data_IF_680253857952
#
_entry.id   IF_680253857952
#
_cell.length_a   1.000
_cell.length_b   1.000
_cell.length_c   1.000
_cell.angle_alpha   90.00
_cell.angle_beta   90.00
_cell.angle_gamma   90.00
#
_symmetry.space_group_name_H-M   'P 1'
#
loop_
_entity.id
_entity.type
_entity.pdbx_description
1 polymer ?
#
# COMPACT_ATOMS: atom_id res chain seq x y z
N UNK A 1 45.45 -1.46 -55.24
CA UNK A 1 44.09 -1.79 -55.43
C UNK A 1 44.52 -2.65 -53.66
N UNK A 2 43.65 -2.39 -52.91
CA UNK A 2 43.49 -2.88 -51.50
C UNK A 2 44.46 -2.35 -50.07
N UNK A 3 44.58 -1.58 -48.94
CA UNK A 3 42.83 -1.34 -48.63
C UNK A 3 43.12 -1.15 -47.11
N UNK A 4 42.63 0.05 -47.33
CA UNK A 4 42.66 1.00 -45.67
C UNK A 4 42.67 0.12 -44.25
N UNK A 5 43.56 0.13 -43.34
CA UNK A 5 43.26 -0.22 -42.13
C UNK A 5 43.40 0.55 -40.81
N UNK A 6 43.06 1.64 -40.67
CA UNK A 6 43.26 2.73 -39.87
C UNK A 6 42.25 2.14 -38.69
N UNK A 7 42.95 1.87 -37.48
CA UNK A 7 42.89 1.31 -35.81
C UNK A 7 42.17 2.37 -35.29
N UNK A 8 40.81 2.93 -35.73
CA UNK A 8 40.19 3.73 -34.90
C UNK A 8 39.63 3.50 -33.27
N UNK A 9 40.15 3.83 -32.47
CA UNK A 9 39.75 2.98 -31.18
C UNK A 9 38.32 3.64 -30.78
N UNK A 10 37.64 2.89 -30.63
CA UNK A 10 36.41 3.49 -30.12
C UNK A 10 36.39 4.26 -28.59
N UNK A 11 36.03 5.46 -28.77
CA UNK A 11 35.93 6.61 -27.33
C UNK A 11 34.29 6.26 -26.72
N UNK A 12 34.74 5.08 -26.13
CA UNK A 12 33.43 4.81 -25.27
C UNK A 12 33.58 5.18 -23.67
N UNK A 13 33.83 6.39 -23.46
CA UNK A 13 34.06 6.77 -22.25
C UNK A 13 33.57 7.96 -21.78
N UNK A 14 32.71 8.83 -23.24
CA UNK A 14 31.92 9.85 -22.51
C UNK A 14 30.42 10.28 -22.19
N UNK A 15 29.70 9.01 -22.73
CA UNK A 15 28.33 8.85 -22.57
C UNK A 15 28.40 8.25 -21.67
N UNK A 16 28.95 7.81 -20.61
CA UNK A 16 28.46 7.03 -18.93
C UNK A 16 28.63 8.55 -17.93
N UNK A 17 29.01 9.60 -18.04
CA UNK A 17 29.46 10.55 -17.20
C UNK A 17 27.67 11.38 -17.79
N UNK A 18 26.55 11.47 -18.35
CA UNK A 18 26.05 12.45 -18.59
C UNK A 18 24.54 11.73 -18.65
N UNK A 19 24.41 10.53 -18.34
CA UNK A 19 23.29 9.99 -17.93
C UNK A 19 22.76 10.81 -16.59
N UNK A 20 22.10 11.44 -16.48
CA UNK A 20 21.70 11.82 -14.97
C UNK A 20 21.35 10.22 -13.83
N UNK A 21 21.83 10.05 -12.99
CA UNK A 21 21.27 9.26 -12.20
C UNK A 21 20.02 9.52 -11.82
N UNK A 22 19.03 8.92 -12.90
CA UNK A 22 17.69 8.81 -12.56
C UNK A 22 17.32 7.25 -11.36
N UNK A 23 17.33 8.25 -9.74
CA UNK A 23 16.81 7.30 -9.17
C UNK A 23 16.03 6.43 -9.44
N UNK A 24 16.66 4.98 -9.64
CA UNK A 24 15.90 3.95 -9.83
C UNK A 24 14.51 3.77 -9.72
N UNK A 25 13.74 3.41 -10.22
CA UNK A 25 12.40 3.00 -9.73
C UNK A 25 11.74 2.58 -8.29
N UNK A 26 13.04 1.60 -7.60
CA UNK A 26 13.41 1.08 -6.72
C UNK A 26 13.90 2.20 -5.45
N UNK A 27 14.70 3.39 -6.14
CA UNK A 27 15.05 4.24 -4.86
C UNK A 27 14.14 5.08 -4.26
N UNK A 28 13.06 5.53 -5.23
CA UNK A 28 12.18 6.22 -5.21
C UNK A 28 10.98 5.81 -4.29
N UNK A 29 10.74 4.59 -4.40
CA UNK A 29 9.93 3.85 -3.29
C UNK A 29 10.30 3.37 -2.26
N UNK A 30 11.19 3.57 -1.73
CA UNK A 30 12.76 3.09 -1.03
C UNK A 30 12.58 4.34 0.20
N UNK A 31 12.54 5.53 -0.95
CA UNK A 31 12.24 6.66 0.31
C UNK A 31 10.86 7.26 0.76
N UNK A 32 10.13 6.50 -0.32
CA UNK A 32 8.92 6.83 0.64
C UNK A 32 8.16 5.55 1.16
N UNK A 33 9.24 4.52 1.27
CA UNK A 33 9.13 3.10 2.99
C UNK A 33 10.15 3.60 3.56
N UNK A 34 10.64 4.94 3.68
CA UNK A 34 11.34 4.60 4.66
C UNK A 34 11.31 4.58 6.05
N UNK A 35 11.89 3.95 7.24
CA UNK A 35 11.37 3.82 8.60
C UNK A 35 10.53 5.13 8.89
N UNK A 36 9.11 5.13 9.06
CA UNK A 36 8.28 5.79 10.10
C UNK A 36 7.80 6.92 9.09
N UNK A 37 7.89 6.62 7.74
CA UNK A 37 6.81 7.81 6.58
C UNK A 37 5.64 6.82 6.12
N UNK A 38 5.54 5.54 6.15
CA UNK A 38 4.49 4.62 5.55
C UNK A 38 3.20 5.44 6.60
N UNK A 39 3.22 6.12 7.76
CA UNK A 39 1.69 6.35 8.27
C UNK A 39 1.65 7.61 7.66
N UNK A 40 2.12 8.36 7.60
CA UNK A 40 1.79 9.86 6.90
C UNK A 40 1.86 9.59 5.31
N UNK A 41 1.86 8.32 4.71
CA UNK A 41 1.87 7.98 3.28
C UNK A 41 -0.26 8.53 3.22
N UNK A 42 -0.50 8.39 2.53
CA UNK A 42 -2.40 8.54 1.97
C UNK A 42 -2.68 6.88 1.99
N UNK A 43 -1.57 5.83 1.76
CA UNK A 43 -2.03 4.46 1.39
C UNK A 43 -2.08 4.48 3.10
N UNK A 44 -1.34 4.98 3.84
CA UNK A 44 -1.35 4.10 5.30
C UNK A 44 -2.14 4.93 6.36
N UNK A 45 -2.62 6.48 5.78
CA UNK A 45 -3.75 6.36 6.13
C UNK A 45 -5.12 6.00 5.94
N UNK A 46 -5.19 5.05 4.25
CA UNK A 46 -6.70 4.78 4.02
C UNK A 46 -6.78 3.43 4.67
N UNK A 47 -5.44 3.06 5.14
CA UNK A 47 -5.32 1.54 6.28
C UNK A 47 -5.96 1.81 7.44
N UNK A 48 -5.23 2.79 7.98
CA UNK A 48 -5.65 3.42 9.36
C UNK A 48 -7.67 3.49 9.37
N UNK A 49 -7.70 3.57 8.61
CA UNK A 49 -9.29 4.32 8.87
C UNK A 49 -10.05 2.77 8.45
N UNK A 50 -9.83 2.25 7.73
CA UNK A 50 -10.08 1.10 7.43
C UNK A 50 -10.02 -0.09 8.48
N UNK A 51 -8.59 0.40 9.45
CA UNK A 51 -8.62 -0.57 10.65
C UNK A 51 -9.64 -0.10 11.70
N UNK A 52 -9.76 0.94 11.71
CA UNK A 52 -10.49 1.98 12.89
C UNK A 52 -12.56 1.52 12.33
N UNK A 53 -12.80 1.40 11.15
CA UNK A 53 -13.83 0.89 10.58
C UNK A 53 -13.96 -0.92 11.71
N UNK A 54 -13.67 -1.44 10.90
CA UNK A 54 -13.12 -2.79 11.73
C UNK A 54 -12.94 -2.61 13.18
N UNK A 55 -12.65 -2.23 13.43
CA UNK A 55 -12.60 -2.55 15.04
C UNK A 55 -14.21 -1.90 15.66
N UNK A 56 -14.66 -0.74 15.26
CA UNK A 56 -15.84 -0.11 15.48
C UNK A 56 -17.07 -1.74 15.27
N UNK A 57 -17.31 -1.85 14.23
CA UNK A 57 -18.17 -3.19 13.82
C UNK A 57 -17.86 -4.27 14.74
N UNK A 58 -16.59 -4.45 15.28
CA UNK A 58 -16.58 -5.55 16.87
C UNK A 58 -16.62 -4.67 17.82
N UNK A 59 -16.70 -3.79 18.14
CA UNK A 59 -17.11 -3.03 19.23
C UNK A 59 -18.41 -3.16 19.22
N UNK A 60 -19.26 -2.63 18.08
CA UNK A 60 -21.00 -3.00 18.12
C UNK A 60 -21.53 -3.61 18.31
N UNK A 61 -20.60 -5.21 17.61
CA UNK A 61 -20.96 -6.42 17.71
C UNK A 61 -21.15 -6.88 19.64
N UNK A 62 -19.66 -6.46 20.47
CA UNK A 62 -20.12 -6.78 21.36
C UNK A 62 -20.91 -6.05 22.76
N UNK A 63 -21.10 -4.73 21.83
CA UNK A 63 -21.96 -3.68 22.56
C UNK A 63 -24.02 -4.14 22.35
N UNK A 64 -23.94 -4.57 21.18
CA UNK A 64 -25.19 -5.69 20.85
C UNK A 64 -25.62 -7.11 21.38
N UNK A 65 -26.83 -6.82 21.98
CA UNK A 65 -27.31 -8.68 22.23
C UNK A 65 -27.30 -9.22 20.84
N UNK A 66 -26.84 -10.67 21.20
CA UNK A 66 -26.58 -11.78 20.20
C UNK A 66 -28.20 -11.81 19.80
N UNK A 67 -28.27 -11.87 18.28
CA UNK A 67 -30.07 -12.54 17.89
C UNK A 67 -30.55 -13.90 18.31
N UNK A 68 -30.89 -13.81 19.05
CA UNK A 68 -32.00 -14.75 19.67
C UNK A 68 -32.13 -16.52 18.88
N UNK A 69 -32.52 -15.93 17.44
CA UNK A 69 -32.27 -17.71 16.71
C UNK A 69 -30.64 -17.87 15.80
N UNK A 70 -29.89 -17.84 16.66
CA UNK A 70 -28.85 -17.67 15.55
C UNK A 70 -27.89 -18.99 15.52
N UNK A 71 -27.01 -19.32 14.71
CA UNK A 71 -26.35 -20.63 14.82
C UNK A 71 -24.99 -20.46 15.15
N UNK A 72 -24.82 -21.68 16.45
CA UNK A 72 -23.88 -21.81 17.48
C UNK A 72 -22.11 -21.72 17.09
N UNK A 73 -22.39 -21.19 15.57
CA UNK A 73 -20.60 -20.90 14.79
C UNK A 73 -20.87 -19.22 15.00
N UNK A 74 -22.31 -18.27 14.91
CA UNK A 74 -22.58 -16.97 14.59
C UNK A 74 -21.32 -16.08 15.78
N UNK A 75 -21.72 -16.34 16.74
CA UNK A 75 -20.89 -15.90 17.58
C UNK A 75 -19.19 -15.57 17.62
N UNK A 76 -18.90 -16.44 16.80
CA UNK A 76 -17.49 -16.80 16.66
C UNK A 76 -17.12 -16.54 15.15
N UNK A 77 -17.46 -16.68 14.34
CA UNK A 77 -17.24 -16.19 12.94
C UNK A 77 -17.15 -15.01 12.72
N UNK A 78 -17.90 -14.07 12.65
CA UNK A 78 -18.09 -12.95 12.63
C UNK A 78 -16.51 -11.99 13.73
N UNK A 79 -16.60 -12.10 14.72
CA UNK A 79 -15.77 -10.99 15.69
C UNK A 79 -14.12 -11.98 15.31
N UNK A 80 -14.02 -13.43 14.96
CA UNK A 80 -12.55 -13.83 14.87
C UNK A 80 -12.19 -13.95 13.09
N UNK A 81 -12.92 -13.39 11.94
CA UNK A 81 -12.96 -13.47 10.79
C UNK A 81 -12.40 -11.59 10.65
N UNK A 82 -12.95 -11.05 11.43
CA UNK A 82 -12.70 -9.37 11.56
C UNK A 82 -11.42 -9.56 12.11
N UNK A 83 -11.19 -9.96 13.61
CA UNK A 83 -10.10 -10.02 14.28
C UNK A 83 -8.80 -10.39 13.34
N UNK A 84 -8.82 -11.40 12.61
CA UNK A 84 -7.77 -11.95 11.87
C UNK A 84 -7.52 -10.36 10.98
N UNK A 85 -8.58 -10.40 10.06
CA UNK A 85 -8.53 -8.71 9.36
C UNK A 85 -7.48 -7.91 10.25
N UNK A 86 -8.00 -7.47 10.99
CA UNK A 86 -7.12 -6.33 12.07
C UNK A 86 -5.80 -6.87 12.46
N UNK A 87 -5.81 -8.09 12.54
CA UNK A 87 -4.58 -8.13 13.10
C UNK A 87 -3.29 -8.63 12.23
N UNK A 88 -3.76 -9.11 11.03
CA UNK A 88 -2.66 -8.94 9.54
C UNK A 88 -2.59 -7.57 9.18
N UNK A 89 -3.57 -6.51 9.06
CA UNK A 89 -3.76 -5.70 8.31
C UNK A 89 -2.55 -5.07 9.69
N UNK A 90 -2.05 -4.70 10.84
CA UNK A 90 -1.69 -4.18 12.04
C UNK A 90 -0.30 -4.64 11.81
N UNK A 91 0.16 -6.45 12.15
CA UNK A 91 1.15 -6.43 11.02
C UNK A 91 1.84 -6.25 10.38
N UNK A 92 1.46 -5.74 9.37
CA UNK A 92 2.08 -5.66 7.76
C UNK A 92 2.27 -4.00 7.84
N UNK A 93 1.12 -3.38 8.54
CA UNK A 93 1.32 -2.18 9.03
C UNK A 93 2.91 -1.58 9.83
N UNK A 94 2.91 -2.22 10.92
CA UNK A 94 4.23 -2.28 11.10
C UNK A 94 5.17 -2.33 10.72
N UNK A 95 5.58 -3.73 10.16
CA UNK A 95 6.52 -4.02 8.83
C UNK A 95 6.81 -2.83 7.78
N UNK A 96 5.54 -2.50 7.45
CA UNK A 96 5.73 -0.90 6.28
C UNK A 96 6.53 -0.10 6.90
N UNK A 97 6.30 0.14 8.50
CA UNK A 97 6.02 1.22 9.31
C UNK A 97 7.89 1.39 9.65
N UNK A 98 8.21 0.42 9.72
CA UNK A 98 9.79 -0.44 10.23
C UNK A 98 10.78 -0.21 9.11
N UNK A 99 9.97 0.17 8.01
CA UNK A 99 11.22 -0.25 6.84
C UNK A 99 11.99 -1.26 6.64
N UNK A 100 11.64 -2.55 7.13
CA UNK A 100 11.82 -3.77 6.60
C UNK A 100 11.26 -3.80 4.81
N UNK A 101 10.36 -3.61 4.48
CA UNK A 101 10.22 -2.99 3.06
C UNK A 101 10.81 -2.97 2.02
N UNK A 102 12.48 -2.13 2.24
CA UNK A 102 13.14 -1.11 1.11
C UNK A 102 14.13 -1.78 0.95
N UNK A 103 14.53 -3.49 1.50
CA UNK A 103 15.43 -4.31 0.72
C UNK A 103 14.29 -5.06 -0.14
N UNK A 104 13.48 -5.26 -0.20
CA UNK A 104 12.74 -6.26 -1.41
C UNK A 104 11.01 -5.77 -1.43
N UNK A 105 10.65 -4.43 -1.91
CA UNK A 105 9.43 -3.83 -1.68
C UNK A 105 8.43 -4.78 -2.66
N UNK A 106 8.56 -5.02 -3.72
CA UNK A 106 7.91 -5.49 -4.36
C UNK A 106 7.00 -7.30 -3.99
N UNK A 107 7.81 -7.63 -3.38
CA UNK A 107 7.08 -9.18 -2.60
C UNK A 107 6.43 -8.90 -1.91
N UNK A 108 7.07 -8.03 -0.69
CA UNK A 108 5.78 -7.58 0.09
C UNK A 108 4.76 -6.51 -0.07
N UNK A 109 4.47 -5.66 -0.94
CA UNK A 109 3.50 -5.41 -1.92
C UNK A 109 2.53 -5.92 -2.19
N UNK A 110 2.80 -7.42 -3.13
CA UNK A 110 2.42 -8.34 -3.61
C UNK A 110 2.04 -9.50 -2.18
N UNK A 111 2.34 -9.94 -1.15
CA UNK A 111 2.15 -10.17 0.13
C UNK A 111 0.95 -9.59 0.59
N UNK A 112 1.29 -8.01 0.94
CA UNK A 112 0.11 -7.06 1.83
C UNK A 112 -1.55 -7.14 0.54
N UNK A 113 -1.19 -7.23 -0.62
CA UNK A 113 -2.55 -7.30 -1.44
C UNK A 113 -2.91 -8.62 -1.18
N UNK A 114 -2.38 -9.74 -1.61
CA UNK A 114 -2.90 -11.14 -1.29
C UNK A 114 -3.56 -11.41 -0.29
N UNK A 115 -2.89 -10.94 1.01
CA UNK A 115 -3.09 -11.59 2.29
C UNK A 115 -4.80 -10.52 2.82
N UNK A 116 -4.04 -9.11 2.50
CA UNK A 116 -5.91 -8.29 3.06
C UNK A 116 -6.85 -8.68 2.11
N UNK A 117 -6.72 -8.88 0.73
CA UNK A 117 -8.02 -9.28 -0.21
C UNK A 117 -8.77 -10.20 0.20
N UNK A 118 -7.71 -11.76 0.26
CA UNK A 118 -8.20 -13.28 1.10
C UNK A 118 -8.98 -12.35 2.29
N UNK A 119 -8.46 -11.83 3.52
CA UNK A 119 -8.98 -11.81 4.42
C UNK A 119 -10.34 -10.75 4.46
N UNK A 120 -10.41 -10.06 3.26
CA UNK A 120 -11.07 -8.65 3.13
C UNK A 120 -13.04 -9.75 2.26
N UNK A 121 -12.36 -10.70 1.91
CA UNK A 121 -13.53 -11.59 1.01
C UNK A 121 -14.14 -12.10 2.32
N UNK A 122 -13.36 -12.68 3.15
CA UNK A 122 -13.95 -14.08 4.00
C UNK A 122 -14.18 -13.12 5.03
N UNK A 123 -14.09 -11.75 5.17
CA UNK A 123 -14.91 -10.36 6.42
C UNK A 123 -15.79 -10.41 5.55
N UNK A 124 -16.09 -10.17 4.24
CA UNK A 124 -17.57 -9.84 3.71
C UNK A 124 -18.47 -10.37 3.99
N UNK A 125 -18.14 -11.92 3.70
CA UNK A 125 -19.09 -13.14 3.58
C UNK A 125 -19.47 -13.29 4.98
N UNK A 126 -19.10 -13.21 6.20
CA UNK A 126 -19.32 -13.30 7.56
C UNK A 126 -20.13 -12.08 7.85
N UNK A 127 -19.92 -11.02 6.99
CA UNK A 127 -20.76 -9.44 7.70
C UNK A 127 -22.12 -10.25 6.48
N UNK A 128 -22.16 -10.55 5.41
CA UNK A 128 -23.18 -10.63 4.93
C UNK A 128 -23.69 -12.01 5.57
N UNK A 129 -23.56 -12.78 6.18
CA UNK A 129 -23.92 -14.02 7.07
C UNK A 129 -24.52 -13.38 7.92
N UNK A 130 -24.03 -12.69 8.93
CA UNK A 130 -24.08 -11.83 10.15
C UNK A 130 -25.44 -11.56 10.00
N UNK A 131 -26.04 -10.24 8.44
CA UNK A 131 -26.92 -9.68 8.32
C UNK A 131 -27.98 -10.65 7.68
N UNK A 132 -27.90 -11.23 7.26
CA UNK A 132 -28.91 -12.44 7.16
C UNK A 132 -29.40 -13.44 7.98
N UNK A 133 -28.89 -13.69 9.14
CA UNK A 133 -29.05 -14.08 10.20
C UNK A 133 -29.70 -13.14 11.09
N UNK A 134 -29.59 -11.93 11.03
CA UNK A 134 -30.19 -11.17 12.19
C UNK A 134 -31.04 -10.44 11.29
N UNK A 135 -31.46 -11.04 10.20
CA UNK A 135 -32.30 -9.12 8.73
C UNK A 135 -33.43 -9.17 9.33
N UNK A 136 -34.02 -9.87 10.33
CA UNK A 136 -35.62 -9.86 11.12
C UNK A 136 -35.65 -8.58 12.28
N UNK A 137 -34.16 -7.97 12.48
CA UNK A 137 -34.16 -7.59 14.08
C UNK A 137 -34.08 -5.84 13.69
N UNK A 138 -33.95 -5.24 15.02
CA UNK A 138 -33.03 -3.79 15.06
C UNK A 138 -32.53 -3.26 13.87
N UNK A 139 -32.69 -2.03 13.33
CA UNK A 139 -31.25 -1.40 12.59
C UNK A 139 -30.32 -1.46 13.22
N UNK A 140 -30.01 -1.82 14.31
CA UNK A 140 -28.83 -1.21 15.06
C UNK A 140 -27.90 -3.20 15.14
N UNK A 141 -28.44 -4.37 14.45
CA UNK A 141 -28.02 -5.55 14.20
C UNK A 141 -27.35 -5.21 12.67
N UNK A 142 -27.92 -4.43 12.14
CA UNK A 142 -27.71 -4.06 10.21
C UNK A 142 -26.77 -3.33 10.71
N UNK A 143 -26.16 -2.24 10.88
CA UNK A 143 -25.34 -1.80 10.99
C UNK A 143 -24.09 -1.99 11.75
N UNK A 144 -24.27 -3.09 11.56
CA UNK A 144 -23.06 -4.09 12.59
C UNK A 144 -22.10 -4.42 11.17
N UNK A 145 -22.88 -5.09 10.43
CA UNK A 145 -22.75 -5.84 9.07
C UNK A 145 -22.27 -4.68 8.15
N UNK A 146 -23.25 -4.10 8.40
CA UNK A 146 -22.74 -2.28 7.03
C UNK A 146 -21.70 -2.24 7.33
N UNK A 147 -21.29 -1.99 8.74
CA UNK A 147 -19.86 -1.38 9.23
C UNK A 147 -18.62 -2.11 8.76
N UNK A 148 -18.86 -3.28 9.44
CA UNK A 148 -17.72 -4.67 8.70
C UNK A 148 -17.55 -4.24 7.43
N UNK A 149 -18.38 -4.20 6.69
CA UNK A 149 -18.47 -4.48 5.00
C UNK A 149 -17.50 -3.01 4.65
N UNK A 150 -18.11 -1.75 5.43
CA UNK A 150 -17.29 -0.08 4.64
C UNK A 150 -15.74 -0.86 5.23
N UNK A 151 -15.95 -1.36 6.14
CA UNK A 151 -14.11 -1.74 6.92
C UNK A 151 -13.07 -2.66 5.62
N UNK A 152 -14.50 -3.34 5.37
CA UNK A 152 -13.62 -4.41 4.48
C UNK A 152 -13.40 -3.47 3.04
N UNK A 153 -14.23 -2.81 2.34
CA UNK A 153 -14.08 -2.03 1.21
C UNK A 153 -12.98 -1.20 1.39
N UNK A 154 -12.60 -0.33 2.47
CA UNK A 154 -11.36 1.00 2.87
C UNK A 154 -9.92 -0.50 3.02
N UNK A 155 -10.19 -1.28 3.30
CA UNK A 155 -9.04 -2.17 3.25
C UNK A 155 -8.56 -2.55 1.78
N UNK A 156 -9.74 -2.82 1.18
CA UNK A 156 -9.50 -3.09 -0.59
C UNK A 156 -8.95 -1.93 -1.42
N UNK A 157 -9.67 -0.51 -1.19
CA UNK A 157 -9.18 0.45 -1.52
C UNK A 157 -7.89 0.89 -0.98
N UNK A 158 -7.10 0.20 0.25
CA UNK A 158 -5.82 0.85 0.75
C UNK A 158 -5.02 -0.13 0.17
N UNK A 159 -4.97 -1.71 -0.47
CA UNK A 159 -4.50 -2.07 -1.12
C UNK A 159 -4.58 -1.73 -2.28
N UNK A 160 -5.38 -1.33 -2.92
CA UNK A 160 -5.15 -0.73 -4.32
C UNK A 160 -4.27 0.83 -4.44
N UNK A 161 -4.37 1.86 -2.92
CA UNK A 161 -3.69 2.44 -2.83
C UNK A 161 -2.09 2.25 -2.91
N UNK A 162 -1.65 0.96 -2.17
CA UNK A 162 -0.05 0.92 -2.03
C UNK A 162 0.12 0.22 -3.40
N UNK A 163 -0.61 -0.87 -4.01
CA UNK A 163 -0.16 -1.05 -5.52
C UNK A 163 0.06 0.37 -6.63
N UNK A 164 -0.41 1.86 -6.20
CA UNK A 164 -0.52 2.62 -6.64
C UNK A 164 0.67 3.27 -6.14
N UNK A 165 0.89 3.50 -4.85
CA UNK A 165 2.06 4.27 -4.55
C UNK A 165 3.33 3.17 -5.31
N UNK A 166 3.21 1.49 -5.32
CA UNK A 166 4.28 1.23 -5.84
C UNK A 166 4.51 1.67 -7.61
N UNK A 167 3.44 1.37 -8.23
CA UNK A 167 3.47 0.99 -9.45
C UNK A 167 3.54 2.73 -10.13
N UNK A 168 2.84 3.34 -9.44
CA UNK A 168 2.81 4.88 -9.75
C UNK A 168 3.41 5.60 -9.10
N UNK A 169 4.72 6.11 -9.46
CA UNK A 169 5.43 7.12 -8.88
C UNK A 169 5.11 8.40 -9.39
N UNK A 170 4.63 9.15 -8.41
CA UNK A 170 4.20 10.44 -8.45
C UNK A 170 5.16 11.33 -8.92
N UNK A 171 4.70 11.39 -10.26
CA UNK A 171 6.31 12.41 -10.77
C UNK A 171 6.00 13.86 -10.79
N UNK A 172 6.57 14.24 -9.24
CA UNK A 172 6.58 15.79 -8.85
C UNK A 172 7.09 16.11 -10.00
N UNK A 173 7.15 17.14 -11.00
CA UNK A 173 7.29 17.83 -12.13
C UNK A 173 8.54 18.49 -10.79
N UNK A 174 10.13 18.32 -10.95
CA UNK A 174 11.19 18.45 -10.72
C UNK A 174 11.78 19.14 -11.78
N UNK A 175 11.16 20.55 -11.41
CA UNK A 175 11.97 21.38 -12.41
C UNK A 175 13.41 20.77 -12.24
N UNK A 176 14.44 21.09 -13.70
CA UNK A 176 15.66 20.52 -13.59
C UNK A 176 16.47 21.49 -13.10
N UNK A 177 16.77 21.30 -11.49
CA UNK A 177 17.50 22.61 -10.67
C UNK A 177 19.01 22.47 -11.93
N UNK A 178 18.85 23.65 -13.30
CA UNK A 178 20.14 23.51 -13.49
C UNK A 178 21.00 24.47 -12.79
N UNK A 179 21.72 23.34 -12.45
CA UNK A 179 23.22 23.37 -11.47
C UNK A 179 24.02 23.36 -12.65
N UNK A 180 24.15 24.75 -13.35
CA UNK A 180 25.61 24.85 -14.04
C UNK A 180 26.25 24.95 -13.51
N UNK A 181 27.71 24.58 -13.16
CA UNK A 181 28.19 25.39 -12.49
C UNK A 181 28.97 26.63 -13.49
N UNK A 182 28.58 28.52 -13.37
CA UNK A 182 28.77 28.99 -14.21
C UNK A 182 30.14 29.05 -13.75
N UNK A 183 31.62 28.38 -14.96
CA UNK A 183 32.51 28.94 -14.44
C UNK A 183 33.05 29.89 -15.06
N UNK A 184 33.18 31.01 -14.59
CA UNK A 184 33.48 32.61 -14.69
C UNK A 184 34.73 32.58 -16.14
N UNK A 185 35.74 31.11 -16.02
CA UNK A 185 36.62 31.36 -16.50
C UNK A 185 37.00 30.37 -18.00
N UNK A 186 36.41 31.23 -19.38
CA UNK A 186 36.40 30.96 -20.45
C UNK A 186 35.97 31.67 -21.50
N UNK A 187 36.35 33.16 -21.18
CA UNK A 187 35.63 34.22 -22.02
C UNK A 187 36.52 34.85 -22.81
N UNK A 188 38.09 34.38 -23.14
CA UNK A 188 38.80 35.00 -23.64
C UNK A 188 39.58 34.07 -24.61
N UNK A 189 38.92 34.56 -25.77
CA UNK A 189 39.29 34.27 -27.13
C UNK A 189 38.73 32.74 -27.80
N UNK A 190 37.93 32.98 -28.98
CA UNK A 190 37.43 31.80 -29.95
C UNK A 190 36.43 32.54 -30.46
#
# INVERSE_FOLDING_TARGET
MDEDEEAAQPRKSLYMRLAPIVDTYDEVVKNKLETGKFPFTWAGIIKTIGMLCLIASIGLFFATPLCEDTSTWYPYLFPSSLSISITTMLILYIIFSSGYTTKNPSVWVNFDIGINLISAFVSIFSSIATMCDCGNEDFSQVIIGVVGICGCITSVVGCISIFLMYRFVEQIPTMPQSRRPFDPRKSVFA
#
